data_IF_306230472706
#
_entry.id   IF_306230472706
#
_cell.length_a   1.000
_cell.length_b   1.000
_cell.length_c   1.000
_cell.angle_alpha   90.00
_cell.angle_beta   90.00
_cell.angle_gamma   90.00
#
_symmetry.space_group_name_H-M   'P 1'
#
loop_
_entity.id
_entity.type
_entity.pdbx_description
1 polymer ?
#
# COMPACT_ATOMS: atom_id res chain seq x y z
N UNK A 1 -17.32 -29.27 19.70
CA UNK A 1 -16.51 -27.54 19.58
C UNK A 1 -15.93 -27.27 18.90
N UNK A 2 -15.91 -26.26 17.59
CA UNK A 2 -15.13 -25.92 16.56
C UNK A 2 -14.56 -24.49 16.87
N UNK A 3 -12.75 -25.02 17.01
CA UNK A 3 -12.04 -23.67 17.36
C UNK A 3 -11.66 -22.82 16.23
N UNK A 4 -12.12 -21.72 16.35
CA UNK A 4 -12.16 -20.75 14.76
C UNK A 4 -10.37 -20.70 14.80
N UNK A 5 -9.63 -20.20 14.00
CA UNK A 5 -8.46 -19.57 14.35
C UNK A 5 -8.27 -18.96 12.63
N UNK A 6 -7.66 -18.08 12.61
CA UNK A 6 -6.63 -17.50 11.71
C UNK A 6 -5.82 -18.46 11.23
N UNK A 7 -5.61 -19.17 10.60
CA UNK A 7 -4.25 -20.00 10.18
C UNK A 7 -4.41 -20.25 8.78
N UNK A 8 -5.08 -19.10 7.58
CA UNK A 8 -4.63 -19.44 6.22
C UNK A 8 -2.91 -19.54 6.18
N UNK A 9 -2.51 -20.36 5.07
CA UNK A 9 -0.83 -20.65 4.76
C UNK A 9 -1.18 -21.26 3.01
N UNK A 10 -0.68 -20.77 2.01
CA UNK A 10 -0.18 -20.41 1.01
C UNK A 10 0.33 -21.88 0.85
N UNK A 11 0.68 -22.41 -0.53
CA UNK A 11 1.33 -23.51 -1.17
C UNK A 11 3.32 -23.05 -0.30
N UNK A 12 3.54 -22.18 -0.21
CA UNK A 12 4.48 -21.11 -0.06
C UNK A 12 4.96 -21.61 1.12
N UNK A 13 6.13 -22.67 1.04
CA UNK A 13 6.46 -23.13 2.47
C UNK A 13 7.32 -22.32 3.28
N UNK A 14 7.96 -21.36 2.72
CA UNK A 14 9.48 -21.04 2.98
C UNK A 14 9.05 -19.53 2.58
N UNK A 15 9.61 -18.33 3.59
CA UNK A 15 9.94 -16.75 3.04
C UNK A 15 10.17 -16.54 1.88
N UNK A 16 11.59 -17.46 0.82
CA UNK A 16 11.87 -17.57 0.21
C UNK A 16 10.65 -17.70 -1.16
N UNK A 17 9.96 -19.13 -1.03
CA UNK A 17 9.21 -19.16 -2.08
C UNK A 17 8.28 -17.91 -1.81
N UNK A 18 7.69 -17.50 -1.01
CA UNK A 18 6.74 -16.25 -0.90
C UNK A 18 6.99 -15.11 -1.33
N UNK A 19 9.06 -14.45 -1.33
CA UNK A 19 9.62 -14.06 -2.32
C UNK A 19 9.37 -13.94 -3.77
N UNK A 20 9.35 -15.27 -4.01
CA UNK A 20 9.44 -15.73 -5.98
C UNK A 20 8.33 -15.72 -6.29
N UNK A 21 7.33 -16.04 -5.37
CA UNK A 21 5.92 -15.51 -5.46
C UNK A 21 5.28 -14.32 -6.13
N UNK A 22 6.35 -13.54 -5.96
CA UNK A 22 6.47 -11.67 -5.72
C UNK A 22 6.32 -11.33 -7.55
N UNK A 23 5.62 -10.59 -7.71
CA UNK A 23 5.72 -9.35 -9.15
C UNK A 23 7.29 -8.85 -8.81
N UNK A 24 7.64 -8.66 -9.74
CA UNK A 24 9.06 -7.67 -9.95
C UNK A 24 10.23 -8.44 -8.71
N UNK A 25 10.71 -7.20 -8.27
CA UNK A 25 11.32 -7.38 -7.18
C UNK A 25 11.02 -8.60 -5.69
N UNK A 26 11.91 -9.51 -6.13
CA UNK A 26 11.80 -10.56 -5.04
C UNK A 26 12.04 -10.18 -3.49
N UNK A 27 10.73 -9.97 -2.50
CA UNK A 27 10.50 -9.97 -1.71
C UNK A 27 9.47 -10.35 -1.25
N UNK A 28 10.05 -10.38 0.48
CA UNK A 28 8.54 -10.70 0.94
C UNK A 28 7.75 -9.12 1.49
N UNK A 29 6.31 -9.42 1.92
CA UNK A 29 5.23 -8.17 1.88
C UNK A 29 5.05 -9.07 3.99
N UNK A 30 4.97 -7.58 4.61
CA UNK A 30 4.68 -7.43 5.84
C UNK A 30 3.44 -6.98 6.40
N UNK A 31 2.36 -7.19 6.88
CA UNK A 31 1.22 -6.49 6.87
C UNK A 31 1.35 -6.69 8.55
N UNK A 32 1.00 -5.43 9.62
CA UNK A 32 0.66 -5.43 10.79
C UNK A 32 -0.87 -4.55 10.56
N UNK A 33 -1.65 -4.94 11.20
CA UNK A 33 -2.97 -4.13 11.46
C UNK A 33 -3.90 -4.12 12.41
N UNK A 34 -4.35 -3.22 12.72
CA UNK A 34 -5.02 -3.23 14.26
C UNK A 34 -6.21 -2.02 14.38
N UNK A 35 -7.16 -2.54 14.74
CA UNK A 35 -8.69 -1.89 14.92
C UNK A 35 -8.50 -0.37 16.02
N UNK A 36 -8.70 0.62 14.88
CA UNK A 36 -8.83 1.85 15.59
C UNK A 36 -9.88 2.19 16.69
N UNK A 37 -9.65 2.72 18.12
CA UNK A 37 -10.47 3.44 18.67
C UNK A 37 -11.05 2.29 19.55
N UNK A 38 -11.23 0.71 19.26
CA UNK A 38 -11.68 0.09 19.81
C UNK A 38 -11.81 -0.34 21.46
N UNK A 39 -10.84 0.34 22.29
CA UNK A 39 -11.20 0.95 23.47
C UNK A 39 -12.00 1.64 23.99
N UNK A 40 -12.23 2.25 23.26
CA UNK A 40 -13.48 3.97 23.27
C UNK A 40 -14.76 2.43 23.13
N UNK A 41 -15.13 2.00 22.05
CA UNK A 41 -16.19 1.86 21.43
C UNK A 41 -16.59 0.47 22.37
N UNK A 42 -15.55 -0.50 23.29
CA UNK A 42 -15.85 -0.70 24.75
C UNK A 42 -16.79 -0.38 25.25
N UNK A 43 -16.02 0.81 25.65
CA UNK A 43 -16.36 1.77 27.05
C UNK A 43 -17.68 2.58 26.64
N UNK A 44 -18.22 3.13 25.27
CA UNK A 44 -18.71 4.18 25.25
C UNK A 44 -19.63 4.14 23.39
N UNK A 45 -19.42 3.29 23.01
CA UNK A 45 -19.85 2.74 21.74
C UNK A 45 -21.14 2.80 21.68
N UNK A 46 -21.54 2.50 22.69
CA UNK A 46 -23.90 2.10 23.01
C UNK A 46 -24.17 3.31 23.93
N UNK A 47 -23.42 4.25 23.96
CA UNK A 47 -23.72 5.35 25.12
C UNK A 47 -24.51 6.33 23.98
N UNK A 48 -25.94 6.13 24.26
CA UNK A 48 -27.02 7.18 23.98
C UNK A 48 -27.64 7.93 24.99
N UNK A 49 -27.56 8.75 25.29
CA UNK A 49 -28.29 9.83 26.12
C UNK A 49 -29.67 10.13 26.19
N UNK A 50 -30.26 10.18 24.62
CA UNK A 50 -31.43 9.84 24.12
C UNK A 50 -32.30 9.22 24.62
N UNK A 51 -31.91 7.95 25.01
CA UNK A 51 -32.22 6.33 25.46
C UNK A 51 -31.96 5.73 26.89
N UNK A 52 -31.56 7.45 27.47
CA UNK A 52 -30.98 6.77 28.85
C UNK A 52 -29.93 5.44 29.16
N UNK A 53 -29.15 5.45 27.82
CA UNK A 53 -27.92 4.32 27.95
C UNK A 53 -28.29 3.11 28.13
N UNK A 54 -29.54 3.15 27.21
CA UNK A 54 -30.29 1.16 27.40
C UNK A 54 -29.65 0.59 26.94
N UNK A 55 -28.70 0.95 25.80
CA UNK A 55 -28.04 0.37 25.13
C UNK A 55 -26.16 -0.10 25.69
N UNK A 56 -26.38 0.18 26.56
CA UNK A 56 -25.17 -0.17 27.58
C UNK A 56 -25.13 -1.26 28.38
N UNK A 57 -24.95 -2.15 27.54
CA UNK A 57 -24.93 -3.55 28.30
C UNK A 57 -24.21 -4.52 28.31
N UNK A 58 -23.63 -5.65 29.11
CA UNK A 58 -22.22 -6.28 28.93
C UNK A 58 -22.42 -7.06 27.75
N UNK A 59 -24.16 -7.80 27.69
CA UNK A 59 -24.21 -8.69 26.51
C UNK A 59 -24.23 -8.04 25.02
N UNK A 60 -24.03 -6.68 24.71
CA UNK A 60 -23.92 -5.98 23.95
C UNK A 60 -22.42 -5.77 23.16
N UNK A 61 -21.83 -5.51 24.66
CA UNK A 61 -20.22 -5.33 24.21
C UNK A 61 -19.30 -7.40 24.52
N UNK A 62 -20.19 -8.15 24.78
CA UNK A 62 -19.90 -9.38 24.58
C UNK A 62 -19.86 -9.72 23.03
N UNK A 63 -21.12 -9.33 22.51
CA UNK A 63 -21.43 -9.53 21.19
C UNK A 63 -20.59 -8.86 20.09
N UNK A 64 -20.30 -7.43 20.52
CA UNK A 64 -19.19 -6.69 19.30
C UNK A 64 -18.13 -7.64 19.35
N UNK A 65 -17.38 -7.85 20.71
CA UNK A 65 -16.33 -8.82 21.29
C UNK A 65 -16.11 -10.20 20.55
N UNK A 66 -17.21 -10.70 20.48
CA UNK A 66 -17.86 -11.79 19.43
C UNK A 66 -17.86 -11.83 17.93
N UNK A 67 -18.50 -10.39 18.22
CA UNK A 67 -18.12 -10.59 16.39
C UNK A 67 -16.84 -9.71 15.60
N UNK A 68 -15.85 -9.59 16.31
CA UNK A 68 -14.66 -8.92 15.95
C UNK A 68 -14.27 -9.66 15.71
N UNK A 69 -13.92 -10.90 16.99
CA UNK A 69 -13.34 -12.68 16.99
C UNK A 69 -13.46 -13.30 15.79
N UNK A 70 -14.99 -13.17 15.20
CA UNK A 70 -15.33 -14.05 14.10
C UNK A 70 -15.07 -13.32 13.15
N UNK A 71 -14.56 -12.03 12.79
CA UNK A 71 -14.13 -11.75 11.46
C UNK A 71 -12.65 -11.72 11.54
N UNK A 72 -11.99 -11.94 12.44
CA UNK A 72 -10.18 -12.20 12.30
C UNK A 72 -10.23 -13.48 12.72
N UNK A 73 -10.86 -14.35 13.11
CA UNK A 73 -10.00 -16.11 12.86
C UNK A 73 -11.43 -16.86 12.13
N UNK A 74 -12.61 -16.18 11.57
CA UNK A 74 -12.98 -17.04 10.35
C UNK A 74 -12.98 -16.56 8.71
N UNK A 75 -13.45 -14.55 8.79
CA UNK A 75 -13.65 -14.27 7.72
C UNK A 75 -12.00 -13.80 7.15
N UNK A 76 -11.12 -13.82 7.89
CA UNK A 76 -9.99 -13.02 7.58
C UNK A 76 -9.40 -14.39 6.26
N UNK A 77 -9.50 -15.97 6.76
CA UNK A 77 -9.11 -16.90 5.81
C UNK A 77 -10.06 -16.86 4.63
N UNK A 78 -11.40 -16.25 4.52
CA UNK A 78 -11.68 -16.23 2.94
C UNK A 78 -11.17 -15.18 2.23
N UNK A 79 -10.73 -14.36 2.69
CA UNK A 79 -10.43 -12.99 2.07
C UNK A 79 -9.02 -13.22 1.70
N UNK A 80 -7.91 -13.93 2.15
CA UNK A 80 -7.14 -14.87 1.17
C UNK A 80 -7.46 -15.62 0.80
N UNK A 81 -8.05 -16.05 0.79
CA UNK A 81 -8.75 -17.01 -0.87
C UNK A 81 -9.48 -16.29 -1.76
N UNK A 82 -9.95 -15.69 -1.09
CA UNK A 82 -11.15 -14.78 -2.03
C UNK A 82 -10.83 -13.69 -2.75
N UNK A 83 -9.30 -13.20 -3.18
CA UNK A 83 -8.55 -11.71 -3.15
C UNK A 83 -9.60 -11.49 -4.06
N UNK A 84 -9.78 -9.93 -4.35
CA UNK A 84 -10.53 -9.12 -5.29
C UNK A 84 -9.80 -8.46 -5.66
N UNK A 85 -9.09 -7.34 -4.95
CA UNK A 85 -8.36 -6.37 -5.61
C UNK A 85 -6.88 -6.47 -5.91
N UNK A 86 -6.27 -5.77 -7.44
CA UNK A 86 -5.22 -6.24 -8.17
C UNK A 86 -4.66 -4.70 -8.27
N UNK A 87 -3.16 -4.43 -7.92
CA UNK A 87 -2.85 -3.00 -8.46
C UNK A 87 -2.58 -3.14 -10.19
N UNK A 88 -2.46 -4.15 -10.67
CA UNK A 88 -2.42 -3.78 -12.16
C UNK A 88 -3.23 -4.40 -12.95
N UNK A 89 -4.46 -4.95 -12.26
CA UNK A 89 -5.54 -5.39 -12.68
C UNK A 89 -6.75 -4.47 -13.26
N UNK A 90 -7.10 -3.81 -13.56
CA UNK A 90 -8.60 -2.93 -14.08
C UNK A 90 -9.57 -3.79 -15.21
N UNK A 91 -9.37 -4.98 -15.04
CA UNK A 91 -10.43 -5.90 -15.68
C UNK A 91 -11.61 -5.80 -15.08
N UNK A 92 -12.76 -5.42 -15.70
CA UNK A 92 -14.18 -5.48 -15.23
C UNK A 92 -14.39 -7.28 -14.95
N UNK A 93 -13.77 -7.75 -14.14
CA UNK A 93 -14.03 -9.11 -13.90
C UNK A 93 -13.71 -9.77 -12.50
N UNK A 94 -14.74 -10.29 -11.92
CA UNK A 94 -14.38 -10.33 -10.70
C UNK A 94 -13.63 -11.60 -10.20
N UNK A 95 -12.08 -11.81 -10.60
CA UNK A 95 -10.94 -12.75 -10.61
C UNK A 95 -10.97 -13.00 -9.18
N UNK A 96 -11.45 -14.26 -8.42
CA UNK A 96 -10.94 -14.54 -7.24
C UNK A 96 -9.45 -14.86 -7.37
N UNK A 97 -8.47 -14.70 -6.73
CA UNK A 97 -7.38 -14.59 -6.18
C UNK A 97 -6.66 -15.21 -4.84
N UNK A 98 -5.98 -16.28 -5.33
CA UNK A 98 -5.59 -17.38 -4.30
C UNK A 98 -4.23 -16.07 -3.44
N UNK A 99 -4.08 -15.84 -2.94
CA UNK A 99 -3.10 -14.77 -1.97
C UNK A 99 -1.71 -15.68 -1.59
N UNK A 100 -0.75 -16.02 -2.14
CA UNK A 100 0.80 -16.26 -1.58
C UNK A 100 1.14 -15.41 -0.30
N UNK A 101 0.24 -15.96 0.55
CA UNK A 101 0.76 -15.40 1.99
C UNK A 101 0.22 -16.46 3.41
N UNK A 102 0.99 -16.03 5.03
CA UNK A 102 0.91 -16.66 5.41
C UNK A 102 0.01 -15.85 7.14
N UNK A 103 -1.06 -16.43 7.31
CA UNK A 103 -1.34 -15.45 8.30
C UNK A 103 0.25 -16.52 10.18
N UNK A 104 0.43 -15.33 10.14
CA UNK A 104 0.91 -15.70 11.40
C UNK A 104 0.71 -15.57 13.35
N UNK A 105 -0.48 -14.31 12.53
CA UNK A 105 -1.20 -13.86 13.77
C UNK A 105 -1.91 -13.23 13.34
N UNK A 106 -3.65 -13.88 14.04
CA UNK A 106 -4.83 -13.28 13.79
C UNK A 106 -5.40 -13.09 15.25
N UNK A 107 -5.76 -12.11 15.66
CA UNK A 107 -5.71 -12.07 17.40
C UNK A 107 -7.13 -11.61 17.19
N UNK A 108 -8.15 -10.89 18.38
CA UNK A 108 -8.94 -10.52 18.44
C UNK A 108 -9.28 -9.34 17.92
N UNK A 109 -8.50 -8.43 17.27
CA UNK A 109 -8.38 -7.17 16.77
C UNK A 109 -7.27 -6.61 15.93
N UNK A 110 -5.93 -7.26 16.03
CA UNK A 110 -4.96 -7.20 15.09
C UNK A 110 -4.44 -8.51 14.63
N UNK A 111 -3.76 -7.82 13.45
CA UNK A 111 -3.22 -8.95 12.65
C UNK A 111 -1.51 -9.03 12.53
N UNK A 112 -0.99 -9.97 11.86
CA UNK A 112 0.09 -9.89 11.64
C UNK A 112 0.11 -11.28 10.37
N UNK A 113 0.70 -10.84 9.11
CA UNK A 113 0.68 -11.97 7.89
C UNK A 113 1.91 -11.35 6.90
N UNK A 114 2.32 -12.04 6.72
CA UNK A 114 3.72 -12.01 5.71
C UNK A 114 3.04 -13.00 4.34
N UNK A 115 3.55 -12.57 3.42
CA UNK A 115 3.33 -13.17 1.80
C UNK A 115 4.18 -12.78 1.29
N UNK A 116 3.92 -12.42 -0.25
CA UNK A 116 4.47 -11.61 -1.77
C UNK A 116 4.02 -10.57 -1.49
N UNK A 117 5.12 -9.36 -2.00
CA UNK A 117 4.96 -8.08 -1.24
C UNK A 117 3.64 -7.43 -1.71
N UNK A 118 3.68 -7.24 -3.47
CA UNK A 118 2.64 -7.08 -3.92
C UNK A 118 1.30 -7.49 -3.78
N UNK A 119 1.09 -8.91 -3.47
CA UNK A 119 0.23 -9.93 -2.97
C UNK A 119 -0.43 -8.45 -1.29
N UNK A 120 0.82 -8.83 -1.03
CA UNK A 120 -0.20 -8.39 1.00
C UNK A 120 -0.14 -6.95 0.48
N UNK A 121 0.19 -5.85 -0.25
CA UNK A 121 -0.25 -4.58 -0.33
C UNK A 121 -1.91 -4.81 -0.90
N UNK A 122 -2.19 -5.75 -1.80
CA UNK A 122 -3.57 -6.02 -2.24
C UNK A 122 -4.30 -6.10 -1.50
N UNK A 123 -3.82 -7.81 -0.57
CA UNK A 123 -4.49 -8.06 0.67
C UNK A 123 -5.08 -6.78 1.39
N UNK A 124 -4.57 -6.34 1.79
CA UNK A 124 -4.30 -4.97 2.99
C UNK A 124 -5.60 -4.35 2.25
N UNK A 125 -5.52 -3.79 1.51
CA UNK A 125 -6.92 -3.09 0.55
C UNK A 125 -8.12 -3.94 0.60
N UNK A 126 -8.60 -5.23 0.45
CA UNK A 126 -9.01 -6.40 0.69
C UNK A 126 -9.67 -5.98 2.06
N UNK A 127 -8.30 -6.79 2.93
CA UNK A 127 -9.41 -6.37 4.39
C UNK A 127 -9.75 -5.25 5.10
N UNK A 128 -9.35 -3.82 4.40
CA UNK A 128 -9.43 -2.81 4.94
C UNK A 128 -11.53 -2.39 4.34
N UNK A 129 -11.42 -2.95 3.41
CA UNK A 129 -12.68 -2.75 2.44
C UNK A 129 -13.37 -3.80 3.21
N UNK A 130 -13.20 -5.14 3.10
CA UNK A 130 -14.64 -5.83 3.94
C UNK A 130 -14.73 -6.02 5.20
N UNK A 131 -13.47 -5.11 6.10
CA UNK A 131 -14.13 -4.43 7.72
C UNK A 131 -14.89 -3.66 7.49
N UNK A 132 -14.72 -2.59 6.94
CA UNK A 132 -15.14 -1.45 6.64
C UNK A 132 -16.82 -1.87 6.22
N UNK A 133 -17.01 -3.08 5.59
CA UNK A 133 -18.57 -3.31 4.88
C UNK A 133 -19.19 -4.31 6.06
N UNK A 134 -18.36 -4.97 6.83
CA UNK A 134 -18.67 -6.07 8.45
C UNK A 134 -19.07 -5.13 9.37
N UNK A 135 -18.32 -3.75 9.27
CA UNK A 135 -18.41 -2.86 10.32
C UNK A 135 -19.71 -1.78 10.08
N UNK A 136 -20.29 -1.70 8.82
CA UNK A 136 -20.80 -0.94 8.35
C UNK A 136 -20.12 0.55 8.59
N UNK A 137 -18.52 0.68 8.19
CA UNK A 137 -18.20 1.81 8.36
C UNK A 137 -17.87 2.19 10.06
N UNK A 138 -18.79 2.10 11.06
CA UNK A 138 -18.22 2.49 12.27
C UNK A 138 -16.92 2.04 13.16
N UNK A 139 -16.19 1.14 12.67
CA UNK A 139 -15.01 0.78 12.70
C UNK A 139 -13.87 0.77 11.80
N UNK A 140 -12.55 1.56 12.24
CA UNK A 140 -11.52 1.57 11.02
C UNK A 140 -10.46 0.87 11.37
N UNK A 141 -9.99 0.63 10.85
CA UNK A 141 -8.13 -0.09 10.57
C UNK A 141 -7.02 0.92 10.53
N UNK A 142 -6.08 0.77 11.09
CA UNK A 142 -4.94 1.55 11.11
C UNK A 142 -3.96 0.55 10.17
N UNK A 143 -2.89 0.55 9.80
CA UNK A 143 -1.72 -0.88 9.22
C UNK A 143 -0.69 -0.40 9.10
N UNK A 144 0.39 -1.01 8.89
CA UNK A 144 1.90 -0.87 8.52
C UNK A 144 2.26 -1.80 7.53
N UNK A 145 2.92 -1.99 6.63
CA UNK A 145 3.12 -2.70 5.67
C UNK A 145 4.38 -2.54 5.15
N UNK A 146 5.88 -3.21 5.36
CA UNK A 146 6.99 -3.38 5.53
C UNK A 146 7.41 -4.28 3.88
N UNK A 147 8.52 -3.90 3.02
CA UNK A 147 8.92 -4.71 2.16
C UNK A 147 10.55 -5.28 2.51
N UNK A 148 10.33 -6.52 2.54
CA UNK A 148 12.21 -6.99 3.19
C UNK A 148 12.56 -7.89 2.14
N UNK A 149 13.89 -8.66 2.25
CA UNK A 149 14.08 -9.46 2.05
C UNK A 149 13.85 -10.79 2.70
N UNK A 150 13.64 -11.63 1.94
CA UNK A 150 13.32 -13.01 2.79
C UNK A 150 14.07 -13.92 3.79
N UNK A 151 15.64 -13.51 3.84
CA UNK A 151 16.37 -13.73 4.80
C UNK A 151 16.36 -12.21 6.03
N UNK A 152 15.50 -11.48 6.25
CA UNK A 152 16.29 -10.48 7.08
C UNK A 152 14.90 -11.05 8.19
N UNK A 153 15.82 -11.11 9.33
CA UNK A 153 15.64 -11.46 10.86
C UNK A 153 13.75 -10.89 11.03
N UNK A 154 12.92 -11.23 11.05
CA UNK A 154 11.79 -11.67 11.73
C UNK A 154 10.93 -10.48 12.41
N UNK A 155 11.99 -10.64 13.86
CA UNK A 155 11.99 -10.16 15.26
C UNK A 155 11.99 -8.61 14.79
N UNK A 156 13.03 -8.32 14.37
CA UNK A 156 13.00 -6.18 13.57
C UNK A 156 12.16 -6.00 12.42
N UNK A 157 11.96 -7.05 11.47
CA UNK A 157 10.57 -6.77 10.62
C UNK A 157 9.11 -6.60 11.78
N UNK A 158 9.26 -7.39 12.53
CA UNK A 158 8.08 -7.11 13.64
C UNK A 158 8.11 -5.55 14.39
N UNK A 159 9.13 -5.19 14.73
CA UNK A 159 9.30 -4.16 15.49
C UNK A 159 9.31 -3.04 14.16
N UNK A 160 9.78 -2.83 13.34
CA UNK A 160 9.60 -1.53 12.28
C UNK A 160 8.26 -1.68 11.49
N UNK A 161 7.41 -2.92 11.72
CA UNK A 161 6.14 -2.69 11.08
C UNK A 161 5.34 -2.29 11.71
N UNK A 162 5.64 -2.22 13.27
CA UNK A 162 4.95 -2.21 14.64
C UNK A 162 5.06 -0.52 14.67
N UNK A 163 6.15 -0.27 14.38
CA UNK A 163 6.13 1.29 14.10
C UNK A 163 5.50 2.16 13.23
N UNK A 164 5.36 1.65 12.06
CA UNK A 164 4.60 1.55 10.80
C UNK A 164 3.51 1.90 10.97
N UNK A 165 2.78 0.90 11.74
CA UNK A 165 1.04 0.64 12.43
C UNK A 165 1.03 2.20 13.14
N UNK A 166 1.94 2.19 14.05
CA UNK A 166 2.12 3.02 15.20
C UNK A 166 1.58 5.04 14.05
N UNK A 167 2.86 5.07 13.41
CA UNK A 167 2.65 6.25 12.34
C UNK A 167 1.11 6.31 11.50
N UNK A 168 0.81 5.14 10.98
CA UNK A 168 -0.74 4.84 10.60
C UNK A 168 -1.74 5.71 11.58
N UNK A 169 -1.96 4.83 13.28
CA UNK A 169 -2.46 5.69 14.26
C UNK A 169 -2.92 7.09 14.82
N UNK A 170 -1.03 7.74 14.32
CA UNK A 170 -1.06 9.09 14.61
C UNK A 170 -1.95 9.90 13.39
N UNK A 171 -1.74 9.34 12.04
CA UNK A 171 -2.76 10.09 11.63
C UNK A 171 -4.04 10.72 11.97
N UNK A 172 -4.45 11.80 11.13
CA UNK A 172 -5.73 12.73 12.19
C UNK A 172 -7.13 11.79 11.18
N UNK A 173 -7.56 11.49 12.50
CA UNK A 173 -8.86 10.62 11.69
C UNK A 173 -8.27 9.25 11.82
N UNK A 174 -7.00 8.49 11.75
CA UNK A 174 -7.02 7.04 11.80
C UNK A 174 -7.43 6.70 10.56
N UNK A 175 -7.86 5.69 10.49
CA UNK A 175 -8.23 4.83 8.76
C UNK A 175 -7.16 4.98 7.80
N UNK A 176 -5.86 4.24 8.11
CA UNK A 176 -4.65 4.92 7.51
C UNK A 176 -3.81 3.75 7.70
N UNK A 177 -3.11 3.43 6.45
CA UNK A 177 -1.68 2.75 6.24
C UNK A 177 -0.25 3.35 6.00
N UNK A 178 0.49 2.66 6.34
CA UNK A 178 1.94 3.25 6.46
C UNK A 178 2.63 2.42 5.58
N UNK A 179 3.51 2.51 4.40
CA UNK A 179 4.24 1.70 3.34
C UNK A 179 5.28 2.59 2.85
N UNK A 180 6.23 2.18 2.37
CA UNK A 180 7.28 2.90 1.68
C UNK A 180 8.42 3.59 2.17
N UNK A 181 8.13 3.19 3.96
CA UNK A 181 8.93 4.26 4.82
C UNK A 181 10.28 4.32 4.76
N UNK A 182 10.99 5.85 4.33
CA UNK A 182 12.06 6.30 4.31
C UNK A 182 12.72 7.11 5.37
N UNK A 183 12.03 7.42 6.37
CA UNK A 183 12.46 7.95 7.11
C UNK A 183 11.84 9.69 7.45
N UNK A 184 11.30 10.04 5.94
CA UNK A 184 11.32 11.54 5.94
C UNK A 184 9.51 11.81 6.76
N UNK A 185 9.50 13.32 7.37
CA UNK A 185 7.79 13.41 8.07
C UNK A 185 7.74 14.64 7.58
N UNK A 186 6.22 14.59 7.51
CA UNK A 186 6.25 16.13 7.34
C UNK A 186 4.63 16.92 8.44
N UNK A 187 4.70 17.96 8.46
CA UNK A 187 3.83 18.05 9.75
C UNK A 187 2.34 18.41 9.29
N UNK A 188 1.40 17.17 9.97
CA UNK A 188 -0.04 17.78 9.48
C UNK A 188 -0.72 18.06 10.96
N UNK A 189 -1.97 18.65 10.81
CA UNK A 189 -2.84 18.87 11.87
C UNK A 189 -3.47 17.97 12.28
N UNK A 190 -3.38 17.44 14.19
CA UNK A 190 -4.25 16.68 14.46
C UNK A 190 -5.59 17.53 14.77
N UNK A 191 -6.36 16.02 15.34
CA UNK A 191 -7.85 16.34 15.50
C UNK A 191 -8.17 17.66 17.40
N UNK A 192 -7.09 17.41 17.87
CA UNK A 192 -6.87 17.77 18.85
C UNK A 192 -5.99 19.90 18.92
N UNK A 193 -6.16 19.95 16.96
CA UNK A 193 -5.52 20.79 17.02
C UNK A 193 -3.83 21.47 16.96
N UNK A 194 -2.91 19.87 17.07
CA UNK A 194 -1.22 20.24 17.45
C UNK A 194 -0.98 20.07 16.10
N UNK A 195 0.21 19.95 15.28
CA UNK A 195 0.94 19.43 14.75
C UNK A 195 1.50 18.45 15.01
N UNK A 196 1.53 17.29 14.58
CA UNK A 196 2.39 15.62 14.46
C UNK A 196 2.94 15.59 13.32
N UNK A 197 4.18 14.87 13.28
CA UNK A 197 4.95 14.81 12.32
C UNK A 197 4.49 13.02 12.22
N UNK A 198 4.39 13.23 10.49
CA UNK A 198 3.87 11.75 9.89
C UNK A 198 4.52 11.71 9.00
N UNK A 199 4.76 10.43 8.94
CA UNK A 199 5.97 9.49 7.69
C UNK A 199 5.29 10.15 6.08
N UNK A 200 6.01 10.41 5.20
CA UNK A 200 5.81 10.88 3.93
C UNK A 200 4.54 9.55 3.17
N UNK A 201 5.33 7.92 3.74
CA UNK A 201 4.50 7.09 3.39
C UNK A 201 3.45 6.45 3.77
N UNK A 202 2.54 7.19 4.53
CA UNK A 202 1.34 7.77 5.71
C UNK A 202 -0.16 7.91 4.85
N UNK A 203 -0.75 7.45 4.23
CA UNK A 203 -1.82 7.80 3.53
C UNK A 203 -3.38 6.95 4.09
N UNK A 204 -4.48 7.95 4.17
CA UNK A 204 -5.51 7.39 4.17
C UNK A 204 -5.99 5.99 3.32
N UNK A 205 -6.70 5.28 3.25
CA UNK A 205 -6.91 3.98 2.52
C UNK A 205 -7.52 4.38 1.04
N UNK A 206 -8.55 5.50 1.35
CA UNK A 206 -9.09 6.03 -0.05
C UNK A 206 -8.01 6.72 -0.86
N UNK A 207 -7.08 7.38 0.16
CA UNK A 207 -5.88 8.32 -0.27
C UNK A 207 -5.08 7.09 -1.43
N UNK A 208 -4.75 6.06 -0.78
CA UNK A 208 -3.61 5.02 -1.24
C UNK A 208 -4.63 4.46 -2.52
N UNK A 209 -5.75 4.32 -2.44
CA UNK A 209 -6.06 3.50 -3.58
C UNK A 209 -6.93 4.65 -4.65
N UNK A 210 -7.10 5.40 -4.56
CA UNK A 210 -8.18 6.87 -5.40
C UNK A 210 -6.62 7.50 -6.06
N UNK A 211 -5.61 7.74 -5.28
CA UNK A 211 -5.17 8.95 -5.41
C UNK A 211 -3.33 8.71 -5.84
N UNK A 212 -3.00 7.41 -4.78
CA UNK A 212 -1.87 7.00 -5.70
C UNK A 212 -1.77 5.89 -6.40
N UNK A 213 -2.41 4.68 -6.05
CA UNK A 213 -2.84 3.75 -7.35
C UNK A 213 -3.28 3.98 -8.22
N UNK A 214 -4.98 4.63 -8.47
CA UNK A 214 -5.23 4.98 -9.39
C UNK A 214 -4.72 5.91 -10.40
N UNK A 215 -4.36 7.02 -9.61
CA UNK A 215 -4.53 8.25 -10.48
C UNK A 215 -2.80 8.16 -10.54
N UNK A 216 -2.04 8.07 -9.69
CA UNK A 216 -0.39 8.16 -10.26
C UNK A 216 0.35 7.15 -10.40
N UNK A 217 0.34 5.47 -9.95
CA UNK A 217 1.27 4.37 -10.33
C UNK A 217 -0.17 4.18 -11.88
N UNK A 218 -1.28 4.46 -12.26
CA UNK A 218 -1.43 3.96 -13.33
C UNK A 218 -0.89 5.13 -14.50
N UNK A 219 -0.97 6.19 -13.80
CA UNK A 219 -0.29 7.17 -15.26
C UNK A 219 1.01 6.91 -15.41
N UNK A 220 1.95 6.65 -14.78
CA UNK A 220 3.43 6.36 -14.60
C UNK A 220 3.56 5.13 -15.53
N UNK A 221 2.50 3.78 -15.02
CA UNK A 221 2.56 2.63 -15.71
C UNK A 221 2.41 2.81 -17.04
N UNK A 222 1.32 3.87 -17.50
CA UNK A 222 0.45 3.67 -19.08
C UNK A 222 1.60 3.82 -20.01
N UNK A 223 2.41 4.94 -19.44
CA UNK A 223 3.52 5.67 -20.13
C UNK A 223 4.72 5.22 -20.03
N UNK A 224 5.28 4.19 -19.39
CA UNK A 224 6.46 3.35 -19.30
C UNK A 224 6.35 1.97 -20.04
N UNK A 225 5.14 1.57 -19.47
CA UNK A 225 5.26 0.19 -20.29
C UNK A 225 4.93 0.35 -21.65
N UNK A 226 4.69 1.31 -22.38
CA UNK A 226 4.71 1.86 -23.61
C UNK A 226 6.46 1.96 -24.14
N UNK A 227 7.00 2.79 -23.56
CA UNK A 227 8.03 3.27 -23.31
C UNK A 227 9.51 2.68 -23.81
N UNK A 228 9.39 1.02 -23.20
CA UNK A 228 10.62 0.04 -23.03
C UNK A 228 11.67 0.86 -22.49
N UNK A 229 13.15 -0.06 -22.43
CA UNK A 229 14.03 0.07 -21.28
C UNK A 229 14.50 1.53 -20.96
N UNK A 230 13.92 2.73 -21.63
CA UNK A 230 14.47 4.04 -21.53
C UNK A 230 14.01 4.84 -20.21
N UNK A 231 12.91 3.98 -19.50
CA UNK A 231 12.01 4.37 -18.30
C UNK A 231 12.52 4.50 -17.55
N UNK A 232 13.18 3.21 -16.99
CA UNK A 232 13.82 2.75 -15.38
C UNK A 232 14.79 3.88 -15.25
N UNK A 233 15.82 3.91 -15.66
CA UNK A 233 17.16 4.99 -15.48
C UNK A 233 16.72 6.26 -15.46
N UNK A 234 15.55 6.52 -15.97
CA UNK A 234 14.67 8.07 -16.08
C UNK A 234 13.83 8.19 -14.97
N UNK A 235 13.24 7.33 -14.37
CA UNK A 235 12.28 6.77 -13.23
C UNK A 235 13.00 7.15 -12.33
N UNK A 236 14.38 6.35 -12.15
CA UNK A 236 15.40 6.61 -10.57
C UNK A 236 15.59 8.27 -10.40
N UNK A 237 15.94 8.53 -11.43
CA UNK A 237 16.48 10.41 -12.10
C UNK A 237 15.55 11.28 -11.16
N UNK A 238 14.45 11.04 -11.61
CA UNK A 238 13.16 12.10 -11.19
C UNK A 238 12.92 11.47 -10.02
N UNK A 239 12.70 10.30 -9.35
CA UNK A 239 12.44 10.22 -7.84
C UNK A 239 13.89 10.46 -7.02
N UNK A 240 15.11 10.92 -7.25
CA UNK A 240 15.98 11.71 -6.84
C UNK A 240 15.53 13.02 -6.62
N UNK A 241 15.58 13.59 -8.19
CA UNK A 241 15.02 15.11 -8.20
C UNK A 241 13.78 15.26 -7.14
N UNK A 242 12.21 14.44 -7.10
CA UNK A 242 11.79 14.71 -6.04
C UNK A 242 11.89 14.87 -4.92
N UNK A 243 12.60 14.00 -4.51
CA UNK A 243 13.30 13.53 -3.15
C UNK A 243 13.88 14.86 -2.39
N UNK A 244 14.81 15.42 -3.11
CA UNK A 244 15.58 16.51 -2.98
C UNK A 244 14.94 17.99 -3.78
N UNK A 245 13.49 18.46 -3.66
CA UNK A 245 12.58 19.18 -4.02
C UNK A 245 12.85 20.38 -3.41
N UNK A 246 12.96 20.77 -2.33
CA UNK A 246 13.34 22.33 -1.26
C UNK A 246 14.29 23.40 -1.97
N UNK A 247 14.94 22.40 -3.54
CA UNK A 247 15.64 23.54 -3.94
C UNK A 247 14.72 24.00 -5.22
N UNK A 248 14.55 25.14 -5.29
CA UNK A 248 13.80 25.83 -6.87
C UNK A 248 14.60 25.00 -8.75
N UNK A 249 16.15 24.51 -8.09
CA UNK A 249 17.02 24.32 -9.43
C UNK A 249 16.34 23.25 -9.44
N UNK A 250 15.89 22.00 -8.45
CA UNK A 250 15.63 20.61 -9.06
C UNK A 250 13.92 20.50 -9.25
N UNK A 251 13.25 22.03 -9.57
CA UNK A 251 12.01 21.90 -10.16
C UNK A 251 12.50 22.21 -11.99
N UNK A 252 13.25 23.16 -12.13
CA UNK A 252 13.90 22.92 -13.66
C UNK A 252 14.62 21.78 -14.06
N UNK A 253 15.47 21.31 -13.06
CA UNK A 253 16.14 19.73 -13.50
C UNK A 253 14.70 18.77 -13.75
N UNK A 254 13.33 18.81 -13.26
CA UNK A 254 12.71 17.66 -13.41
C UNK A 254 11.95 18.21 -15.24
N UNK A 255 11.84 19.68 -15.04
CA UNK A 255 10.93 20.05 -16.39
C UNK A 255 12.06 19.79 -17.64
N UNK A 256 13.22 19.75 -17.65
CA UNK A 256 14.62 19.73 -18.53
C UNK A 256 14.58 17.62 -18.44
N UNK A 257 14.36 17.49 -17.77
CA UNK A 257 14.46 15.68 -17.63
C UNK A 257 13.38 15.20 -18.69
N UNK A 258 12.25 15.98 -18.10
CA UNK A 258 10.76 15.37 -18.91
C UNK A 258 10.58 16.18 -20.64
N UNK A 259 11.49 17.11 -20.71
CA UNK A 259 11.59 17.29 -22.29
C UNK A 259 12.26 16.62 -22.93
N UNK A 260 12.96 15.58 -22.34
CA UNK A 260 14.31 14.73 -22.76
C UNK A 260 13.10 13.48 -23.09
N UNK A 261 12.08 13.28 -22.96
CA UNK A 261 11.47 12.37 -23.18
C UNK A 261 10.05 12.49 -24.22
N UNK A 262 10.23 13.69 -24.97
CA UNK A 262 9.71 14.03 -25.44
C UNK A 262 9.80 13.38 -26.94
N UNK A 263 8.79 12.49 -27.02
CA UNK A 263 8.72 11.71 -28.76
C UNK A 263 8.89 12.52 -29.96
N UNK A 264 9.88 11.83 -31.02
CA UNK A 264 10.24 12.67 -32.03
C UNK A 264 9.66 12.51 -32.78
N UNK A 265 9.40 13.89 -33.66
CA UNK A 265 8.42 14.87 -34.40
C UNK A 265 7.60 13.64 -35.18
N UNK A 266 7.91 12.48 -36.04
CA UNK A 266 7.54 11.29 -36.90
C UNK A 266 6.97 10.50 -35.92
N UNK A 267 6.96 10.34 -34.54
CA UNK A 267 6.54 9.37 -33.75
C UNK A 267 4.49 9.21 -33.46
N UNK A 268 4.37 8.09 -33.50
CA UNK A 268 2.94 7.99 -33.42
C UNK A 268 2.12 9.04 -32.72
N UNK A 269 1.05 9.03 -33.15
CA UNK A 269 0.01 10.01 -32.63
C UNK A 269 0.04 9.72 -31.02
N UNK A 270 -0.59 8.44 -30.56
CA UNK A 270 -0.58 7.69 -29.61
C UNK A 270 0.60 8.09 -28.62
N UNK A 271 1.49 7.32 -29.06
CA UNK A 271 2.58 7.94 -28.16
C UNK A 271 2.98 9.50 -27.57
N UNK A 272 2.96 10.39 -28.71
CA UNK A 272 2.36 11.88 -27.86
C UNK A 272 1.63 12.75 -27.22
N UNK A 273 0.37 11.31 -27.50
CA UNK A 273 -0.68 11.74 -26.52
C UNK A 273 -0.58 11.10 -24.85
N UNK A 274 0.36 10.20 -24.92
CA UNK A 274 0.62 9.34 -23.52
C UNK A 274 1.88 10.27 -22.94
N UNK A 275 2.88 10.75 -24.08
CA UNK A 275 3.88 11.91 -23.11
C UNK A 275 3.10 12.96 -22.72
N UNK A 276 2.45 13.48 -23.37
CA UNK A 276 1.79 15.01 -23.01
C UNK A 276 0.61 14.69 -21.77
N UNK A 277 0.63 13.75 -21.79
CA UNK A 277 -0.80 13.34 -20.74
C UNK A 277 0.37 13.03 -19.37
N UNK A 278 1.40 12.54 -19.47
CA UNK A 278 2.25 12.18 -18.53
C UNK A 278 3.09 13.60 -17.79
N UNK A 279 3.82 14.10 -18.96
CA UNK A 279 4.50 15.28 -18.10
C UNK A 279 3.66 16.27 -17.64
N UNK A 280 2.28 16.49 -18.29
CA UNK A 280 1.50 17.58 -18.07
C UNK A 280 0.99 16.71 -16.38
N UNK A 281 1.15 15.54 -16.19
CA UNK A 281 0.18 15.47 -14.56
C UNK A 281 1.91 15.70 -13.81
N UNK A 282 2.59 15.27 -14.53
CA UNK A 282 4.01 15.29 -13.13
C UNK A 282 4.34 16.78 -12.68
N UNK A 283 4.22 17.32 -13.85
CA UNK A 283 4.20 18.71 -13.89
C UNK A 283 3.17 19.55 -12.84
N UNK A 284 1.95 18.84 -13.15
CA UNK A 284 0.97 19.09 -12.12
C UNK A 284 1.01 19.29 -10.55
N UNK A 285 1.83 17.64 -10.24
CA UNK A 285 1.62 16.82 -9.36
C UNK A 285 3.08 17.71 -8.46
N UNK A 286 4.29 17.98 -9.45
CA UNK A 286 5.16 18.59 -8.85
C UNK A 286 5.23 19.71 -7.87
N UNK A 287 4.20 20.45 -8.72
CA UNK A 287 3.64 22.30 -8.65
C UNK A 287 2.62 22.57 -7.31
N UNK A 288 1.89 21.28 -6.86
CA UNK A 288 0.68 21.55 -6.62
C UNK A 288 0.90 21.30 -5.05
N UNK A 289 2.37 21.24 -4.23
CA UNK A 289 2.71 20.70 -3.24
C UNK A 289 3.05 19.36 -2.86
N UNK A 290 3.15 19.40 -1.05
CA UNK A 290 3.75 18.42 -0.85
C UNK A 290 3.10 16.86 -0.62
N UNK A 291 1.69 17.04 -1.06
CA UNK A 291 0.71 15.89 -0.69
C UNK A 291 0.93 14.91 -1.58
N UNK A 292 0.82 15.76 -2.83
CA UNK A 292 1.13 14.80 -4.84
C UNK A 292 2.35 14.84 -4.65
N UNK A 293 3.45 14.88 -4.05
CA UNK A 293 4.88 14.89 -4.45
C UNK A 293 5.10 13.54 -3.17
N UNK A 294 4.61 13.56 -2.08
CA UNK A 294 4.33 11.96 -1.52
C UNK A 294 4.25 10.93 -2.07
N UNK A 295 2.58 10.89 -2.14
CA UNK A 295 2.15 9.91 -3.49
C UNK A 295 3.06 9.84 -4.68
N UNK A 296 3.35 10.76 -5.14
CA UNK A 296 4.02 10.37 -6.24
C UNK A 296 5.58 9.28 -6.32
N UNK A 297 6.23 10.29 -4.62
CA UNK A 297 7.09 8.99 -4.08
C UNK A 297 6.90 7.51 -4.25
N UNK A 298 5.88 7.62 -3.40
CA UNK A 298 5.18 5.77 -3.18
C UNK A 298 4.81 5.15 -4.42
N UNK A 299 4.05 5.92 -5.55
CA UNK A 299 3.48 5.12 -6.47
C UNK A 299 5.04 4.70 -7.86
N UNK A 300 5.71 5.77 -7.78
CA UNK A 300 7.43 5.38 -8.42
C UNK A 300 8.05 4.23 -8.00
N UNK A 301 7.56 4.13 -6.58
CA UNK A 301 8.62 3.23 -5.57
C UNK A 301 7.96 1.68 -5.95
N UNK A 302 6.44 2.00 -6.41
CA UNK A 302 5.71 0.73 -6.34
C UNK A 302 6.32 0.60 -7.68
N UNK A 303 6.12 1.00 -8.44
CA UNK A 303 6.51 0.75 -9.87
C UNK A 303 7.99 0.15 -10.53
N UNK A 304 8.89 0.53 -10.00
CA UNK A 304 10.05 0.50 -9.94
C UNK A 304 10.31 -1.03 -9.33
N UNK A 305 9.41 -1.29 -8.34
CA UNK A 305 9.84 -2.58 -7.58
C UNK A 305 8.66 -3.74 -8.44
N UNK A 306 7.61 -3.76 -9.08
CA UNK A 306 7.00 -3.87 -9.81
C UNK A 306 7.76 -4.42 -11.33
N UNK A 307 8.75 -3.45 -11.63
CA UNK A 307 9.22 -3.90 -12.70
C UNK A 307 10.82 -4.39 -13.24
N UNK A 308 11.39 -4.43 -12.03
CA UNK A 308 12.79 -4.39 -11.56
C UNK A 308 13.22 -5.88 -12.43
N UNK A 309 12.47 -6.91 -12.26
CA UNK A 309 12.97 -8.35 -12.73
C UNK A 309 12.60 -8.64 -14.56
N UNK A 310 11.92 -7.62 -14.90
CA UNK A 310 12.07 -7.34 -16.22
C UNK A 310 13.38 -7.00 -17.11
N UNK A 311 13.70 -5.95 -16.61
CA UNK A 311 14.94 -5.06 -17.23
C UNK A 311 16.61 -6.23 -16.53
N UNK A 312 16.69 -7.45 -15.24
CA UNK A 312 17.44 -8.13 -15.57
C UNK A 312 17.39 -9.35 -16.23
N UNK A 313 16.69 -9.50 -17.14
CA UNK A 313 16.81 -10.87 -17.99
C UNK A 313 17.34 -10.38 -19.45
N UNK A 314 16.78 -9.13 -19.64
CA UNK A 314 17.40 -9.02 -21.01
C UNK A 314 18.78 -8.27 -20.90
N UNK A 315 19.37 -7.87 -19.99
CA UNK A 315 20.91 -8.22 -19.15
C UNK A 315 21.40 -9.14 -19.48
N UNK A 316 21.48 -10.50 -19.37
CA UNK A 316 21.84 -11.67 -19.24
C UNK A 316 21.35 -12.55 -20.46
N UNK A 317 20.89 -11.37 -21.26
CA UNK A 317 20.36 -12.56 -23.03
C UNK A 317 21.68 -11.92 -23.96
N UNK A 318 22.58 -10.93 -23.63
CA UNK A 318 23.22 -10.41 -24.76
C UNK A 318 24.79 -11.12 -24.61
N UNK A 319 25.10 -12.18 -24.43
CA UNK A 319 26.71 -12.24 -24.19
C UNK A 319 26.90 -13.82 -24.80
N UNK A 320 26.29 -15.01 -24.88
CA UNK A 320 26.09 -15.55 -25.71
C UNK A 320 25.91 -16.30 -26.97
N UNK A 321 27.04 -14.98 -28.13
CA UNK A 321 27.23 -15.73 -29.41
C UNK A 321 28.54 -14.68 -29.79
N UNK A 322 29.46 -15.42 -29.50
CA UNK A 322 30.85 -14.87 -29.73
C UNK A 322 31.84 -16.10 -29.42
N UNK A 323 31.68 -17.31 -29.77
CA UNK A 323 32.99 -17.67 -30.02
C UNK A 323 32.95 -19.56 -30.51
#
# INVERSE_FOLDING_TARGET
NKLWVGNYHSDCNTFEDMADCSKGIKRIGVLRADVDNLGIAFVSGFNNEANNNRYVTLSRTATLSRQLSLFFKLYINSILREGEYTIEDNSEGKKTIIRNAVICYSGGDDLFIVGAWNEIIELAIDIQKKFALYTEGTLTLSAGIGIYRHNYPISVIAEEVADMESMSKSKAGKAAVTLFEDGVKHKELGQDGYYMNISDGTFGWNELVDEVIAEKYNCIREFFDDAGERGINFLYNLLELIRNQDDRINFARIVYILSRLEPDKEAEKEEKEHYSRFSQNIYKWVKDGDKDIRQLKVAMNMYSYMRRDKYNTEESGGSDDAD
#
